data_IF_533543212097
#
_entry.id   IF_533543212097
#
_cell.length_a   1.000
_cell.length_b   1.000
_cell.length_c   1.000
_cell.angle_alpha   90.00
_cell.angle_beta   90.00
_cell.angle_gamma   90.00
#
_symmetry.space_group_name_H-M   'P 1'
#
loop_
_entity.id
_entity.type
_entity.pdbx_description
1 polymer ?
#
# COMPACT_ATOMS: atom_id res chain seq x y z
N UNK A 1 -27.21 -22.90 0.69
CA UNK A 1 -26.86 -22.64 -0.63
C UNK A 1 -25.86 -23.33 -1.46
N UNK A 2 -26.32 -24.02 -1.88
CA UNK A 2 -24.98 -24.99 -2.78
C UNK A 2 -24.26 -23.95 -3.51
N UNK A 3 -22.92 -23.93 -3.16
CA UNK A 3 -21.90 -23.26 -3.66
C UNK A 3 -21.79 -24.29 -5.69
N UNK A 4 -22.41 -23.56 -6.27
CA UNK A 4 -21.98 -23.94 -7.60
C UNK A 4 -20.48 -23.61 -7.95
N UNK A 5 -19.78 -24.68 -8.21
CA UNK A 5 -18.10 -24.67 -8.60
C UNK A 5 -18.24 -24.51 -10.33
N UNK A 6 -18.19 -23.29 -10.73
CA UNK A 6 -17.94 -22.94 -11.70
C UNK A 6 -16.15 -23.69 -12.44
N UNK A 7 -16.56 -24.63 -13.06
CA UNK A 7 -15.35 -25.79 -13.34
C UNK A 7 -14.37 -25.19 -14.65
N UNK A 8 -13.16 -25.66 -15.02
CA UNK A 8 -12.53 -25.47 -15.91
C UNK A 8 -13.47 -25.68 -17.30
N UNK A 9 -13.79 -27.24 -16.96
CA UNK A 9 -14.47 -27.94 -18.11
C UNK A 9 -15.88 -26.61 -17.82
N UNK A 10 -16.97 -26.56 -17.33
CA UNK A 10 -17.93 -25.76 -17.69
C UNK A 10 -17.59 -24.22 -18.31
N UNK A 11 -16.38 -23.47 -17.99
CA UNK A 11 -15.97 -22.56 -18.68
C UNK A 11 -15.72 -22.57 -19.98
N UNK A 12 -15.17 -24.04 -20.75
CA UNK A 12 -14.80 -24.27 -22.26
C UNK A 12 -16.43 -24.44 -22.89
N UNK A 13 -17.31 -25.36 -22.11
CA UNK A 13 -18.77 -25.82 -22.44
C UNK A 13 -19.62 -24.21 -22.47
N UNK A 14 -19.42 -23.49 -21.77
CA UNK A 14 -20.61 -21.83 -21.92
C UNK A 14 -19.22 -20.60 -22.06
N UNK A 15 -18.85 -20.45 -23.27
CA UNK A 15 -18.00 -19.58 -23.64
C UNK A 15 -18.79 -17.94 -23.54
N UNK A 16 -19.87 -17.97 -24.04
CA UNK A 16 -21.03 -17.18 -23.64
C UNK A 16 -21.89 -16.73 -22.14
N UNK A 17 -21.23 -17.64 -21.16
CA UNK A 17 -21.90 -17.12 -19.99
C UNK A 17 -21.80 -15.72 -19.68
N UNK A 18 -22.85 -15.18 -19.58
CA UNK A 18 -22.77 -13.65 -18.85
C UNK A 18 -21.96 -13.21 -17.59
N UNK A 19 -20.76 -12.88 -17.50
CA UNK A 19 -20.13 -12.37 -15.94
C UNK A 19 -19.69 -11.12 -15.63
N UNK A 20 -20.33 -10.95 -14.53
CA UNK A 20 -19.83 -9.87 -13.61
C UNK A 20 -18.76 -8.95 -13.93
N UNK A 21 -17.87 -9.09 -14.64
CA UNK A 21 -17.12 -8.46 -14.49
C UNK A 21 -17.10 -7.03 -14.23
N UNK A 22 -17.84 -6.60 -15.01
CA UNK A 22 -17.91 -4.67 -14.57
C UNK A 22 -18.01 -4.24 -13.09
N UNK A 23 -18.92 -5.20 -12.59
CA UNK A 23 -19.43 -4.99 -11.23
C UNK A 23 -17.72 -4.89 -10.17
N UNK A 24 -17.27 -6.42 -10.92
CA UNK A 24 -15.40 -6.45 -9.91
C UNK A 24 -14.43 -5.76 -10.86
N UNK A 25 -15.26 -4.80 -11.00
CA UNK A 25 -13.86 -3.36 -11.64
C UNK A 25 -13.22 -3.73 -12.41
N UNK A 26 -13.29 -4.52 -13.58
CA UNK A 26 -12.95 -4.74 -14.77
C UNK A 26 -13.39 -4.32 -15.54
N UNK A 27 -12.47 -3.38 -16.93
CA UNK A 27 -13.07 -2.68 -17.98
C UNK A 27 -13.27 -4.13 -18.87
N UNK A 28 -13.80 -3.75 -19.70
CA UNK A 28 -14.22 -4.36 -21.05
C UNK A 28 -13.05 -4.83 -22.13
N UNK A 29 -11.88 -3.96 -22.42
CA UNK A 29 -10.99 -4.83 -23.15
C UNK A 29 -9.55 -5.32 -22.13
N UNK A 30 -9.93 -5.39 -20.85
CA UNK A 30 -9.58 -6.41 -19.57
C UNK A 30 -9.47 -7.33 -19.50
N UNK A 31 -11.29 -7.78 -19.69
CA UNK A 31 -12.01 -8.56 -19.55
C UNK A 31 -11.90 -9.92 -21.10
N UNK A 32 -11.54 -9.42 -22.03
CA UNK A 32 -11.40 -9.35 -23.49
C UNK A 32 -9.72 -10.67 -23.32
N UNK A 33 -8.95 -9.57 -22.69
CA UNK A 33 -7.52 -9.93 -22.50
C UNK A 33 -7.68 -10.99 -22.06
N UNK A 34 -8.48 -11.29 -20.63
CA UNK A 34 -8.55 -12.56 -19.79
C UNK A 34 -8.71 -13.50 -20.37
N UNK A 35 -9.88 -13.25 -21.02
CA UNK A 35 -10.74 -14.82 -22.27
C UNK A 35 -9.44 -15.06 -23.28
N UNK A 36 -8.39 -13.74 -23.71
CA UNK A 36 -7.67 -14.37 -24.93
C UNK A 36 -6.29 -15.20 -24.48
N UNK A 37 -5.95 -14.65 -22.78
CA UNK A 37 -5.11 -15.56 -22.28
C UNK A 37 -5.29 -16.54 -21.95
N UNK A 38 -6.50 -17.02 -21.39
CA UNK A 38 -7.02 -18.25 -21.09
C UNK A 38 -7.58 -19.11 -22.10
N UNK A 39 -7.79 -19.01 -23.63
CA UNK A 39 -8.07 -19.81 -24.38
C UNK A 39 -9.69 -19.65 -23.94
N UNK A 40 -10.59 -19.51 -23.06
CA UNK A 40 -11.56 -19.63 -22.62
C UNK A 40 -12.08 -18.56 -21.75
N UNK A 41 -13.90 -18.34 -21.16
CA UNK A 41 -14.04 -17.16 -20.18
C UNK A 41 -13.34 -17.88 -18.84
N UNK A 42 -13.25 -16.66 -18.12
CA UNK A 42 -12.24 -17.10 -16.78
C UNK A 42 -13.70 -18.08 -16.00
N UNK A 43 -12.89 -18.80 -15.11
CA UNK A 43 -14.28 -19.03 -14.18
C UNK A 43 -13.96 -18.99 -12.53
N UNK A 44 -15.95 -18.46 -12.01
CA UNK A 44 -15.67 -17.76 -11.45
C UNK A 44 -15.09 -16.49 -10.35
N UNK A 45 -13.83 -17.86 -9.90
CA UNK A 45 -13.06 -18.03 -9.05
C UNK A 45 -11.84 -17.34 -9.49
N UNK A 46 -11.17 -17.60 -10.92
CA UNK A 46 -10.58 -16.75 -11.84
C UNK A 46 -10.46 -15.52 -12.27
N UNK A 47 -12.22 -15.34 -12.40
CA UNK A 47 -12.48 -14.24 -12.66
C UNK A 47 -11.75 -13.07 -11.38
N UNK A 48 -12.11 -13.73 -10.52
CA UNK A 48 -12.19 -12.84 -8.97
C UNK A 48 -11.23 -12.71 -8.70
N UNK A 49 -10.03 -13.33 -8.98
CA UNK A 49 -8.27 -13.10 -9.49
C UNK A 49 -8.12 -12.19 -9.86
N UNK A 50 -8.11 -12.07 -10.90
CA UNK A 50 -7.56 -11.08 -11.98
C UNK A 50 -8.62 -10.15 -11.99
N UNK A 51 -9.67 -9.68 -11.45
CA UNK A 51 -10.38 -8.31 -10.59
C UNK A 51 -9.34 -7.65 -9.80
N UNK A 52 -8.84 -8.61 -8.96
CA UNK A 52 -7.69 -8.10 -7.70
C UNK A 52 -6.84 -7.58 -8.38
N UNK A 53 -6.09 -8.99 -9.31
CA UNK A 53 -4.68 -8.76 -9.77
C UNK A 53 -4.64 -7.41 -10.79
N UNK A 54 -5.92 -6.98 -11.29
CA UNK A 54 -5.71 -6.13 -12.40
C UNK A 54 -6.39 -4.55 -11.48
N UNK A 55 -6.71 -4.27 -10.31
CA UNK A 55 -7.08 -3.92 -9.74
C UNK A 55 -6.20 -2.22 -9.45
N UNK A 56 -6.24 -1.20 -9.26
CA UNK A 56 -5.10 -0.33 -9.51
C UNK A 56 -4.56 -0.51 -8.69
N UNK A 57 -4.58 -0.81 -6.75
CA UNK A 57 -3.66 -1.10 -5.93
C UNK A 57 -2.70 -2.25 -6.35
N UNK A 58 -2.79 -3.45 -7.11
CA UNK A 58 -1.88 -4.28 -7.67
C UNK A 58 -1.43 -4.02 -8.82
N UNK A 59 -1.79 -3.53 -9.80
CA UNK A 59 -1.23 -3.12 -11.16
C UNK A 59 -0.67 -2.11 -11.34
N UNK A 60 -1.23 -1.07 -10.60
CA UNK A 60 -0.96 0.36 -10.65
C UNK A 60 -1.42 1.22 -12.09
N UNK A 61 -1.80 -0.03 -13.13
CA UNK A 61 -2.38 0.41 -14.09
C UNK A 61 -2.57 2.19 -14.43
N UNK A 62 -3.40 2.49 -13.98
CA UNK A 62 -3.62 4.02 -13.93
C UNK A 62 -2.43 5.09 -13.37
N UNK A 63 -1.76 4.72 -12.49
CA UNK A 63 -0.68 5.49 -12.03
C UNK A 63 0.49 5.37 -12.36
N UNK A 64 0.94 4.19 -13.13
CA UNK A 64 2.18 3.83 -13.98
C UNK A 64 2.71 5.26 -14.74
N UNK A 65 1.68 5.88 -15.12
CA UNK A 65 2.00 7.30 -15.78
C UNK A 65 2.39 8.50 -15.21
N UNK A 66 1.97 8.40 -14.14
CA UNK A 66 2.56 9.64 -12.76
C UNK A 66 3.93 8.94 -12.37
N UNK A 67 4.03 7.45 -12.27
CA UNK A 67 4.98 7.34 -11.30
C UNK A 67 5.78 7.45 -12.14
N UNK A 68 6.12 7.30 -13.57
CA UNK A 68 6.96 7.43 -14.37
C UNK A 68 8.21 9.17 -14.57
N UNK A 69 7.05 9.70 -13.99
CA UNK A 69 7.78 10.75 -13.71
C UNK A 69 8.71 10.95 -13.01
N UNK A 70 9.31 10.43 -11.70
CA UNK A 70 9.71 10.67 -10.73
C UNK A 70 11.44 9.68 -11.81
N UNK A 71 11.40 8.95 -12.09
CA UNK A 71 12.38 8.42 -12.71
C UNK A 71 12.94 9.15 -14.06
N UNK A 72 11.82 10.09 -14.92
CA UNK A 72 12.59 11.04 -15.77
C UNK A 72 12.92 12.25 -15.00
N UNK A 73 12.73 12.86 -13.80
CA UNK A 73 12.92 13.38 -12.84
C UNK A 73 14.42 13.52 -12.05
N UNK A 74 14.97 12.50 -12.42
CA UNK A 74 15.64 11.84 -11.10
C UNK A 74 17.05 12.28 -11.70
N UNK A 75 18.37 13.13 -11.22
CA UNK A 75 19.47 13.04 -11.84
C UNK A 75 20.57 12.28 -11.14
N UNK A 76 21.78 12.38 -11.97
CA UNK A 76 22.73 11.70 -11.49
C UNK A 76 22.87 11.64 -9.88
N UNK A 77 23.12 13.27 -9.47
CA UNK A 77 23.50 13.29 -8.62
C UNK A 77 22.70 12.62 -7.17
N UNK A 78 21.05 12.85 -7.65
CA UNK A 78 20.45 11.58 -6.78
C UNK A 78 20.81 10.55 -6.50
N UNK A 79 20.58 9.73 -7.94
CA UNK A 79 20.77 8.29 -8.17
C UNK A 79 21.96 8.49 -7.23
N UNK A 80 23.10 9.16 -7.04
CA UNK A 80 24.32 8.46 -6.18
C UNK A 80 24.05 8.02 -5.14
N UNK A 81 22.93 8.84 -4.18
CA UNK A 81 22.22 8.98 -2.92
C UNK A 81 21.21 8.08 -2.34
N UNK A 82 20.72 7.13 -3.66
CA UNK A 82 20.14 6.28 -3.07
C UNK A 82 20.64 5.16 -2.81
N UNK A 83 20.60 4.58 -1.91
CA UNK A 83 21.41 3.31 -1.47
C UNK A 83 19.99 2.60 -1.33
N UNK A 84 18.76 2.28 -1.14
CA UNK A 84 18.10 1.48 -1.66
C UNK A 84 16.59 2.22 -2.08
N UNK A 85 16.02 1.93 -2.81
CA UNK A 85 14.71 2.38 -3.68
C UNK A 85 13.67 1.08 -3.85
N UNK A 86 12.73 1.83 -5.32
CA UNK A 86 11.97 0.65 -5.53
C UNK A 86 12.19 -1.19 -5.93
N UNK A 87 11.60 -1.76 -5.28
CA UNK A 87 11.55 -3.42 -4.67
C UNK A 87 11.98 -3.18 -3.30
N UNK A 88 12.11 -2.46 -2.37
CA UNK A 88 12.85 -2.64 -1.52
C UNK A 88 11.63 -2.29 -0.46
N UNK A 89 11.55 -2.52 1.28
CA UNK A 89 10.64 -2.54 1.82
C UNK A 89 10.62 -1.07 2.15
N UNK A 90 11.49 0.01 1.94
CA UNK A 90 11.71 1.47 2.38
C UNK A 90 12.76 2.36 1.59
N UNK A 91 12.47 3.66 1.31
CA UNK A 91 13.54 4.24 0.68
C UNK A 91 14.65 4.64 1.10
N UNK A 92 16.20 4.74 1.25
CA UNK A 92 17.20 4.61 1.73
C UNK A 92 18.27 5.49 0.93
N UNK A 93 18.12 6.65 1.55
CA UNK A 93 19.51 8.07 1.06
C UNK A 93 20.15 8.20 2.06
N UNK A 94 21.73 8.34 1.28
CA UNK A 94 22.74 8.41 2.27
C UNK A 94 22.73 10.26 2.18
N UNK A 95 23.04 10.55 3.94
CA UNK A 95 23.28 11.52 4.28
C UNK A 95 24.26 12.44 4.55
N UNK A 96 25.41 11.61 4.21
CA UNK A 96 27.26 11.65 4.48
C UNK A 96 27.29 11.01 5.62
N UNK A 97 29.15 10.92 5.93
CA UNK A 97 29.29 10.44 7.16
C UNK A 97 29.16 8.92 7.57
N UNK A 98 28.78 8.09 6.69
CA UNK A 98 28.63 6.70 6.64
C UNK A 98 26.93 6.62 7.50
N UNK A 99 26.41 7.32 7.75
CA UNK A 99 25.02 8.20 7.81
C UNK A 99 23.63 7.54 7.28
N UNK A 100 22.56 7.05 6.96
CA UNK A 100 21.46 7.30 5.90
C UNK A 100 20.21 7.51 6.72
N UNK A 101 19.20 8.12 5.82
CA UNK A 101 18.19 8.10 6.33
C UNK A 101 17.24 6.93 5.47
N UNK A 102 16.49 6.37 6.06
CA UNK A 102 15.29 5.63 5.40
C UNK A 102 13.98 5.84 5.95
N UNK A 103 13.04 6.03 5.10
CA UNK A 103 11.89 6.34 4.76
C UNK A 103 10.52 5.78 4.31
N UNK A 104 9.09 5.95 4.60
CA UNK A 104 8.43 4.88 4.17
C UNK A 104 6.77 5.80 4.55
N UNK A 105 6.37 5.82 3.08
CA UNK A 105 5.03 6.60 3.24
C UNK A 105 3.87 5.36 3.07
N UNK A 106 2.54 5.11 3.38
CA UNK A 106 1.70 4.70 3.04
C UNK A 106 0.21 5.06 3.30
N UNK A 107 -0.57 4.28 2.42
CA UNK A 107 -2.28 5.26 2.52
C UNK A 107 -2.78 3.75 3.40
N UNK A 108 -3.60 3.66 4.41
CA UNK A 108 -3.91 2.88 5.26
C UNK A 108 -5.54 3.39 5.33
N UNK A 109 -6.12 3.77 3.67
CA UNK A 109 -7.69 4.89 3.70
C UNK A 109 -8.26 3.39 4.32
N UNK A 110 -9.17 2.40 3.88
CA UNK A 110 -10.22 1.99 3.83
C UNK A 110 -10.51 0.70 4.88
N UNK A 111 -9.26 0.15 5.35
CA UNK A 111 -9.49 -0.36 6.93
C UNK A 111 -9.65 1.14 7.78
N UNK A 112 -8.83 1.99 7.86
CA UNK A 112 -9.14 2.69 8.91
C UNK A 112 -11.03 3.74 8.89
N UNK A 113 -11.23 3.83 7.19
CA UNK A 113 -13.16 3.79 7.19
C UNK A 113 -13.92 2.81 7.90
N UNK A 114 -13.16 1.66 7.78
CA UNK A 114 -14.28 0.72 8.50
C UNK A 114 -13.74 0.72 9.77
N UNK A 115 -12.80 0.30 10.59
CA UNK A 115 -12.33 0.27 12.00
C UNK A 115 -11.20 1.44 12.04
N UNK A 116 -11.69 3.08 12.55
CA UNK A 116 -10.91 3.87 12.66
C UNK A 116 -9.67 3.53 13.42
N UNK A 117 -9.87 3.13 14.57
CA UNK A 117 -8.63 2.83 15.66
C UNK A 117 -7.57 1.73 14.93
N UNK A 118 -8.49 0.92 14.65
CA UNK A 118 -7.25 -0.36 14.25
C UNK A 118 -6.40 -0.40 13.14
N UNK A 119 -7.58 0.54 12.16
CA UNK A 119 -7.15 0.31 10.61
C UNK A 119 -6.04 1.33 10.93
N UNK A 120 -5.77 2.82 11.55
CA UNK A 120 -5.00 3.63 11.31
C UNK A 120 -3.53 3.27 12.66
N UNK A 121 -3.88 2.45 12.97
CA UNK A 121 -2.91 1.75 13.97
C UNK A 121 -2.17 0.80 13.36
N UNK A 122 -2.64 0.00 12.48
CA UNK A 122 -2.02 -0.83 11.39
C UNK A 122 -1.12 -0.22 10.27
N UNK A 123 -1.81 1.03 9.77
CA UNK A 123 -0.98 1.85 8.68
C UNK A 123 0.21 2.89 9.61
N UNK A 124 0.07 2.45 10.54
CA UNK A 124 1.29 3.31 11.65
C UNK A 124 2.33 1.89 11.58
N UNK A 125 1.61 0.72 11.94
CA UNK A 125 2.51 -0.27 12.47
C UNK A 125 3.35 -0.62 10.64
N UNK A 126 2.45 -0.94 10.14
CA UNK A 126 3.07 -1.19 8.62
C UNK A 126 4.26 -0.80 8.31
N UNK A 127 4.25 0.80 8.52
CA UNK A 127 5.68 1.43 7.72
C UNK A 127 6.43 1.23 9.05
N UNK A 128 6.43 1.43 10.22
CA UNK A 128 7.36 1.20 11.41
C UNK A 128 8.27 -0.29 11.25
N UNK A 129 7.64 -0.99 10.93
CA UNK A 129 7.89 -1.77 10.47
C UNK A 129 8.76 -2.37 9.28
N UNK A 130 8.54 -1.64 8.52
CA UNK A 130 9.64 -1.63 6.82
C UNK A 130 10.64 -0.84 7.02
N UNK A 131 10.36 0.34 8.10
CA UNK A 131 11.76 1.26 8.33
C UNK A 131 12.84 0.00 9.13
N UNK A 132 12.39 -0.99 10.29
CA UNK A 132 12.80 -1.71 11.29
C UNK A 132 13.47 -3.05 10.24
N UNK A 133 12.87 -2.78 9.15
CA UNK A 133 13.55 -4.18 8.44
C UNK A 133 14.51 -4.14 7.35
N UNK A 134 14.96 -2.41 6.88
CA UNK A 134 15.83 -1.79 6.47
C UNK A 134 17.27 -1.78 7.42
N UNK A 135 16.99 -2.59 8.54
CA UNK A 135 18.25 -2.29 9.53
C UNK A 135 17.90 -0.73 10.32
N UNK A 136 16.95 -0.06 10.36
CA UNK A 136 16.88 1.43 11.04
C UNK A 136 16.21 1.56 11.77
N UNK A 137 16.33 2.05 12.91
CA UNK A 137 15.37 3.01 13.86
C UNK A 137 14.73 3.35 13.52
N UNK A 138 13.38 3.66 13.93
CA UNK A 138 12.54 4.38 13.46
C UNK A 138 12.72 5.68 14.77
N UNK A 139 12.35 6.75 14.23
CA UNK A 139 12.85 8.19 15.04
C UNK A 139 11.54 9.12 15.38
N UNK A 140 10.27 9.01 14.10
CA UNK A 140 9.63 9.70 14.10
C UNK A 140 8.53 9.62 12.63
N UNK A 141 7.21 9.51 13.26
CA UNK A 141 6.16 9.52 12.05
C UNK A 141 5.43 11.11 11.46
N UNK A 142 4.74 11.00 10.75
CA UNK A 142 4.07 12.08 9.90
C UNK A 142 2.97 11.83 9.81
N UNK A 143 1.67 12.55 9.39
CA UNK A 143 0.27 12.02 8.84
C UNK A 143 0.33 13.03 8.24
N UNK A 144 -0.67 12.50 6.92
CA UNK A 144 -1.40 13.24 5.77
C UNK A 144 -2.70 13.02 5.55
N UNK A 145 -3.55 13.44 6.45
CA UNK A 145 -5.13 12.98 6.46
C UNK A 145 -5.91 13.67 5.80
N UNK A 146 -6.88 12.99 5.45
CA UNK A 146 -7.57 13.58 4.15
C UNK A 146 -9.05 13.15 4.94
N UNK A 147 -10.44 14.45 5.07
CA UNK A 147 -11.56 13.51 5.42
C UNK A 147 -12.65 14.48 4.88
N UNK A 148 -13.59 14.00 5.04
CA UNK A 148 -14.93 14.72 4.48
C UNK A 148 -15.10 15.85 4.90
N UNK A 149 -16.57 16.88 5.15
CA UNK A 149 -16.55 17.80 5.84
C UNK A 149 -17.17 17.42 7.42
N UNK A 150 -16.42 18.57 8.26
CA UNK A 150 -16.25 18.31 9.77
C UNK A 150 -17.74 17.86 10.22
N UNK A 151 -18.45 18.55 9.49
CA UNK A 151 -20.08 17.99 10.09
C UNK A 151 -20.43 16.81 9.55
N UNK A 152 -20.08 16.04 8.55
CA UNK A 152 -20.16 15.19 7.91
C UNK A 152 -20.74 13.67 9.10
N UNK A 153 -21.40 12.99 9.34
CA UNK A 153 -21.69 11.75 10.08
C UNK A 153 -20.52 11.14 10.22
N UNK A 154 -19.89 10.24 8.97
CA UNK A 154 -18.49 9.51 8.63
C UNK A 154 -17.39 10.13 9.32
N UNK A 155 -17.05 11.29 8.71
CA UNK A 155 -16.04 12.24 9.66
C UNK A 155 -15.85 12.32 10.87
N UNK A 156 -16.82 12.66 11.68
CA UNK A 156 -17.63 12.13 12.91
C UNK A 156 -16.94 11.34 13.63
N UNK A 157 -17.32 9.89 12.85
CA UNK A 157 -17.20 8.61 13.28
C UNK A 157 -16.08 8.38 13.16
N UNK A 158 -15.33 8.97 11.92
CA UNK A 158 -13.75 8.36 11.82
C UNK A 158 -12.90 9.03 12.08
N UNK A 159 -12.83 10.14 12.33
CA UNK A 159 -11.38 10.92 12.68
C UNK A 159 -11.28 10.94 14.32
N UNK A 160 -12.04 10.67 15.22
CA UNK A 160 -11.78 10.32 16.81
C UNK A 160 -10.42 8.87 16.51
N UNK A 161 -11.41 7.89 15.63
CA UNK A 161 -10.57 6.33 15.75
C UNK A 161 -9.52 6.68 15.58
N UNK A 162 -9.43 7.11 13.86
CA UNK A 162 -7.51 7.52 13.30
C UNK A 162 -6.69 7.97 13.98
N UNK A 163 -6.88 9.75 14.91
CA UNK A 163 -5.73 9.96 15.37
C UNK A 163 -5.60 9.47 16.64
N UNK A 164 -6.46 8.83 17.23
CA UNK A 164 -6.07 7.83 18.64
C UNK A 164 -5.25 6.55 18.32
N UNK A 165 -5.51 6.05 17.03
CA UNK A 165 -5.01 4.62 16.02
C UNK A 165 -3.82 4.74 15.85
N UNK A 166 -3.14 6.19 15.51
CA UNK A 166 -2.07 7.06 15.12
C UNK A 166 -1.31 7.03 16.40
N UNK A 167 -1.95 7.90 17.28
CA UNK A 167 -1.43 8.19 18.61
C UNK A 167 -0.81 6.96 19.76
N UNK A 168 -1.88 5.74 19.60
CA UNK A 168 -1.56 4.78 20.50
C UNK A 168 -0.60 4.06 19.84
N UNK A 169 -0.36 3.84 18.54
CA UNK A 169 0.48 2.92 17.97
C UNK A 169 2.07 3.43 18.56
N UNK A 170 2.11 5.18 18.44
CA UNK A 170 2.98 5.51 18.24
C UNK A 170 3.91 6.17 19.37
N UNK A 171 2.61 5.92 20.28
CA UNK A 171 3.27 6.16 22.24
C UNK A 171 3.29 4.83 22.51
N UNK A 172 3.02 3.35 21.84
CA UNK A 172 3.87 2.46 22.44
C UNK A 172 5.18 2.15 21.78
N UNK A 173 5.50 2.61 20.87
CA UNK A 173 6.63 2.69 20.51
C UNK A 173 7.82 4.04 21.34
N UNK A 174 7.38 4.91 21.81
CA UNK A 174 7.85 6.48 22.36
C UNK A 174 8.18 6.94 20.80
N UNK A 175 7.73 6.87 19.87
CA UNK A 175 7.39 7.79 18.39
C UNK A 175 6.90 9.04 18.46
N UNK A 176 7.81 10.11 18.26
CA UNK A 176 6.76 11.61 18.18
C UNK A 176 6.31 11.11 16.62
N UNK A 177 5.17 11.90 16.80
CA UNK A 177 4.38 12.80 15.66
C UNK A 177 4.73 14.01 15.66
N UNK A 178 5.72 14.48 14.58
CA UNK A 178 6.20 15.47 14.36
C UNK A 178 6.10 16.78 12.89
N UNK A 179 4.80 15.92 12.34
CA UNK A 179 4.24 17.11 11.61
C UNK A 179 3.05 16.17 10.90
N UNK A 180 2.83 16.72 9.78
CA UNK A 180 1.81 16.37 8.45
C UNK A 180 0.50 17.52 8.56
N UNK A 181 -0.61 16.87 7.84
CA UNK A 181 -1.65 17.79 7.77
C UNK A 181 -2.89 17.31 7.87
N UNK A 182 -3.91 18.31 8.17
CA UNK A 182 -5.49 17.19 8.21
C UNK A 182 -6.10 18.60 7.66
N UNK A 183 -7.25 17.76 6.35
CA UNK A 183 -7.27 18.70 5.22
C UNK A 183 -9.15 18.08 5.58
N UNK A 184 -9.71 18.85 5.10
CA UNK A 184 -11.54 18.52 5.04
C UNK A 184 -11.57 18.95 3.61
N UNK A 185 -12.51 17.81 3.03
CA UNK A 185 -12.81 18.20 1.83
C UNK A 185 -14.14 17.38 0.89
N UNK A 186 -15.19 17.73 0.60
CA UNK A 186 -15.97 16.97 0.18
C UNK A 186 -15.81 15.87 -0.93
N UNK A 187 -14.79 16.12 -1.55
CA UNK A 187 -14.18 14.76 -2.35
C UNK A 187 -14.05 13.58 -1.47
N UNK A 188 -13.58 14.01 0.09
CA UNK A 188 -12.93 12.47 0.97
C UNK A 188 -13.95 11.90 1.51
N UNK A 189 -15.75 12.57 1.39
CA UNK A 189 -16.53 11.87 2.51
C UNK A 189 -16.98 10.36 1.49
N UNK A 190 -17.34 9.54 2.45
CA UNK A 190 -16.82 8.05 2.86
C UNK A 190 -16.01 7.42 2.13
N UNK A 191 -14.87 7.97 1.93
CA UNK A 191 -13.48 7.31 1.21
C UNK A 191 -12.13 8.60 1.89
N UNK A 192 -11.76 8.72 3.01
CA UNK A 192 -10.80 9.10 3.40
C UNK A 192 -9.31 8.92 2.95
N UNK A 193 -8.44 9.95 3.28
CA UNK A 193 -7.41 9.57 3.13
C UNK A 193 -6.33 9.56 4.39
N UNK A 194 -5.72 8.32 4.87
CA UNK A 194 -5.23 8.22 6.02
C UNK A 194 -3.65 7.78 5.54
N UNK A 195 -2.87 8.91 5.16
CA UNK A 195 -1.45 8.80 5.16
C UNK A 195 -0.63 8.57 6.45
N UNK A 196 0.38 7.60 6.44
CA UNK A 196 1.38 7.60 7.92
C UNK A 196 2.39 7.74 7.15
N UNK A 197 3.67 8.21 7.32
CA UNK A 197 4.92 7.98 7.13
C UNK A 197 5.91 7.55 8.27
N UNK A 198 6.97 7.25 8.43
CA UNK A 198 7.87 6.70 8.82
C UNK A 198 9.25 7.02 8.81
N UNK A 199 9.95 8.00 9.58
CA UNK A 199 11.27 8.14 9.16
C UNK A 199 12.30 7.23 10.78
N UNK A 200 13.18 6.71 9.62
CA UNK A 200 14.69 6.04 10.71
C UNK A 200 15.76 6.32 10.35
N UNK A 201 16.69 6.45 11.04
CA UNK A 201 17.98 6.03 10.55
C UNK A 201 18.93 4.85 10.66
N UNK A 202 19.64 4.88 10.67
CA UNK A 202 21.07 3.71 10.38
C UNK A 202 22.67 3.96 9.51
N UNK A 203 22.85 3.24 10.11
CA UNK A 203 24.50 3.34 9.71
C UNK A 203 24.61 2.29 7.88
N UNK A 204 25.07 3.12 7.11
CA UNK A 204 25.04 2.63 5.72
C UNK A 204 25.58 0.94 5.81
N UNK A 205 26.26 0.78 6.93
CA UNK A 205 26.61 -0.57 7.10
C UNK A 205 26.04 -1.77 7.60
N UNK A 206 24.50 -1.05 8.12
CA UNK A 206 23.87 -2.00 8.88
C UNK A 206 22.42 -1.95 7.87
N UNK A 207 22.93 -1.39 6.48
CA UNK A 207 21.48 -1.50 5.50
C UNK A 207 21.57 -2.88 5.57
N UNK A 208 19.89 -3.53 6.00
CA UNK A 208 19.65 -4.79 5.04
C UNK A 208 18.78 -5.11 3.83
N UNK A 209 18.66 -5.15 3.22
CA UNK A 209 17.78 -5.52 2.03
C UNK A 209 16.79 -6.56 1.75
N UNK A 210 15.79 -6.82 0.88
CA UNK A 210 14.83 -7.47 1.14
C UNK A 210 15.01 -9.16 0.43
N UNK A 211 16.04 -9.84 0.82
CA UNK A 211 16.37 -10.96 -0.29
C UNK A 211 16.94 -11.86 0.94
N UNK A 212 16.83 -13.02 0.72
CA UNK A 212 17.98 -14.32 1.44
C UNK A 212 19.05 -14.12 0.76
N UNK A 213 19.94 -13.91 2.51
CA UNK A 213 21.84 -14.27 1.66
C UNK A 213 22.20 -14.99 2.83
N UNK A 214 23.42 -15.66 2.47
CA UNK A 214 24.16 -16.05 3.02
C UNK A 214 23.71 -18.14 3.71
N UNK A 215 24.38 -18.93 2.49
CA UNK A 215 24.16 -19.98 2.43
C UNK A 215 24.30 -20.52 4.71
N UNK A 216 23.22 -20.72 4.78
CA UNK A 216 23.25 -21.72 6.19
C UNK A 216 22.34 -21.08 7.13
N UNK A 217 21.97 -19.87 6.25
CA UNK A 217 21.18 -18.75 7.61
C UNK A 217 19.44 -19.67 7.07
N UNK A 218 19.08 -19.23 8.53
CA UNK A 218 17.85 -19.33 8.98
C UNK A 218 16.57 -18.68 8.68
N UNK A 219 15.68 -18.47 7.93
CA UNK A 219 14.19 -17.96 7.94
C UNK A 219 13.06 -18.60 9.36
N UNK A 220 12.97 -17.57 10.02
CA UNK A 220 12.08 -17.55 10.89
C UNK A 220 10.90 -16.64 10.60
N UNK A 221 9.38 -17.66 11.22
CA UNK A 221 8.57 -17.02 10.88
C UNK A 221 7.85 -16.55 12.41
#
# INVERSE_FOLDING_TARGET
MTVHNDTVENAFDSPNLDQPYAELGLKDDEYEKIKAILGRRPTDAELTLYSVMWSEHCSYKSSKTHLRYFGQTMTEEMEKKILAGIGENAGVVDIGGGDAVTFRVESHNHPSFVEPYQGAATGVGGIVRDIMAMGARPIAVMDQLRFGPLDAEDTKRVLPGVVHGIGGYGNCLGLPNIGGETVFDAAYAGNPLVNALCVGTLKVEDLHLAFASGTGNKVIL
#
